data_IF_433466816520
#
_entry.id   IF_433466816520
#
_cell.length_a   1.000
_cell.length_b   1.000
_cell.length_c   1.000
_cell.angle_alpha   90.00
_cell.angle_beta   90.00
_cell.angle_gamma   90.00
#
_symmetry.space_group_name_H-M   'P 1'
#
loop_
_entity.id
_entity.type
_entity.pdbx_description
1 polymer ?
#
# COMPACT_ATOMS: atom_id res chain seq x y z
N UNK A 1 8.29 20.36 14.31
CA UNK A 1 8.46 19.02 13.59
C UNK A 1 9.91 17.88 14.45
N UNK A 2 9.48 16.87 14.96
CA UNK A 2 10.77 16.32 15.69
C UNK A 2 10.98 15.01 14.62
N UNK A 3 12.32 15.31 13.81
CA UNK A 3 12.80 13.69 13.28
C UNK A 3 12.70 12.97 13.71
N UNK A 4 11.95 11.64 14.10
CA UNK A 4 12.58 10.81 14.14
C UNK A 4 13.49 10.04 13.66
N UNK A 5 14.79 10.10 14.15
CA UNK A 5 16.57 9.76 13.66
C UNK A 5 16.08 7.68 13.89
N UNK A 6 15.76 7.39 14.35
CA UNK A 6 15.75 6.03 14.96
C UNK A 6 15.90 5.20 14.03
N UNK A 7 14.94 5.21 13.12
CA UNK A 7 14.82 4.42 11.73
C UNK A 7 15.05 5.38 10.20
N UNK A 8 16.06 6.01 9.65
CA UNK A 8 16.23 7.26 9.18
C UNK A 8 15.99 6.32 7.70
N UNK A 9 16.16 5.80 7.82
CA UNK A 9 15.45 5.18 5.60
C UNK A 9 14.63 3.72 5.75
N UNK A 10 14.44 3.75 4.76
CA UNK A 10 13.09 2.22 4.94
C UNK A 10 14.16 1.24 5.27
N UNK A 11 15.38 1.20 4.71
CA UNK A 11 16.16 0.18 4.87
C UNK A 11 16.38 -0.49 6.55
N UNK A 12 16.16 0.52 7.52
CA UNK A 12 16.17 0.42 8.66
C UNK A 12 15.18 -0.14 9.48
N UNK A 13 14.10 0.47 8.98
CA UNK A 13 12.75 -0.15 9.18
C UNK A 13 12.58 -2.05 8.88
N UNK A 14 13.40 -2.44 7.62
CA UNK A 14 13.55 -3.51 7.08
C UNK A 14 14.04 -4.32 8.30
N UNK A 15 15.17 -3.91 8.37
CA UNK A 15 16.23 -4.58 8.42
C UNK A 15 15.53 -4.75 10.48
N UNK A 16 14.70 -3.71 11.11
CA UNK A 16 14.39 -3.44 12.48
C UNK A 16 13.06 -4.34 12.45
N UNK A 17 12.19 -4.88 11.47
CA UNK A 17 10.83 -5.44 11.48
C UNK A 17 11.47 -6.98 10.99
N UNK A 18 12.44 -7.68 10.44
CA UNK A 18 13.46 -8.47 10.40
C UNK A 18 13.50 -9.54 11.36
N UNK A 19 14.10 -8.57 12.80
CA UNK A 19 14.23 -8.63 13.71
C UNK A 19 12.79 -8.83 14.71
N UNK A 20 11.53 -8.44 14.79
CA UNK A 20 10.33 -8.68 15.52
C UNK A 20 9.74 -9.67 14.79
N UNK A 21 9.49 -9.81 13.54
CA UNK A 21 8.40 -10.78 13.54
C UNK A 21 8.98 -12.05 12.75
N UNK A 22 8.52 -12.86 13.02
CA UNK A 22 8.73 -15.23 12.74
C UNK A 22 9.16 -14.79 11.47
N UNK A 23 10.35 -15.20 11.55
CA UNK A 23 11.19 -15.86 10.16
C UNK A 23 10.52 -15.98 8.85
N UNK A 24 9.22 -16.74 9.14
CA UNK A 24 8.53 -16.92 7.75
C UNK A 24 7.57 -15.83 7.21
N UNK A 25 6.98 -15.23 8.31
CA UNK A 25 6.33 -14.08 7.76
C UNK A 25 7.33 -12.91 7.13
N UNK A 26 8.61 -13.10 7.59
CA UNK A 26 9.32 -11.98 6.76
C UNK A 26 9.71 -12.40 5.56
N UNK A 27 10.01 -13.79 5.37
CA UNK A 27 10.20 -14.33 3.93
C UNK A 27 9.03 -14.06 2.94
N UNK A 28 7.60 -14.53 3.52
CA UNK A 28 6.75 -14.17 3.13
C UNK A 28 6.45 -12.75 2.49
N UNK A 29 6.53 -11.63 2.99
CA UNK A 29 6.52 -10.33 2.23
C UNK A 29 7.67 -9.72 1.40
N UNK A 30 8.90 -10.63 2.03
CA UNK A 30 10.37 -9.91 1.29
C UNK A 30 11.00 -10.75 0.12
N UNK A 31 10.78 -11.81 -0.11
CA UNK A 31 10.45 -12.64 -0.90
C UNK A 31 10.37 -12.22 -2.24
N UNK A 32 10.74 -12.54 -3.69
CA UNK A 32 10.23 -12.51 -5.08
C UNK A 32 10.27 -13.70 -5.34
N UNK A 33 9.62 -14.42 -6.80
CA UNK A 33 9.62 -15.03 -7.24
C UNK A 33 11.06 -15.20 -7.74
N UNK A 34 10.91 -16.89 -7.56
CA UNK A 34 12.35 -17.75 -8.85
C UNK A 34 13.46 -17.01 -7.72
N UNK A 35 14.97 -17.04 -8.33
CA UNK A 35 15.63 -16.16 -7.95
C UNK A 35 15.66 -14.95 -7.52
N UNK A 36 14.37 -14.69 -6.95
CA UNK A 36 14.29 -13.14 -6.42
C UNK A 36 15.08 -11.57 -7.24
N UNK A 37 15.78 -12.34 -8.42
CA UNK A 37 16.44 -10.88 -8.96
C UNK A 37 15.33 -9.82 -9.76
N UNK A 38 14.42 -10.17 -9.05
CA UNK A 38 12.84 -9.00 -9.38
C UNK A 38 13.58 -7.88 -8.79
N UNK A 39 13.57 -8.07 -7.56
CA UNK A 39 13.59 -7.20 -6.76
C UNK A 39 15.59 -6.43 -6.98
N UNK A 40 15.89 -6.72 -7.21
CA UNK A 40 17.20 -5.98 -7.28
C UNK A 40 17.06 -5.46 -8.86
N UNK A 41 16.51 -5.73 -9.50
CA UNK A 41 16.67 -5.00 -11.29
C UNK A 41 15.30 -3.85 -11.29
N UNK A 42 14.07 -3.69 -9.65
CA UNK A 42 13.70 -2.75 -10.17
C UNK A 42 14.48 -1.92 -9.15
N UNK A 43 15.01 -2.14 -8.28
CA UNK A 43 15.82 -1.00 -7.76
C UNK A 43 16.83 -0.22 -8.23
N UNK A 44 17.40 -1.59 -9.22
CA UNK A 44 18.70 -0.48 -10.05
C UNK A 44 18.24 0.01 -11.64
N UNK A 45 16.56 -0.37 -11.79
CA UNK A 45 15.85 0.64 -12.81
C UNK A 45 15.53 1.89 -12.25
N UNK A 46 15.50 1.78 -10.99
CA UNK A 46 14.78 2.99 -10.49
C UNK A 46 15.92 3.97 -9.91
N UNK A 47 17.17 3.45 -9.70
CA UNK A 47 18.00 3.87 -9.56
C UNK A 47 18.98 4.64 -10.65
N UNK A 48 18.66 4.44 -12.07
CA UNK A 48 19.10 4.59 -12.96
C UNK A 48 18.57 6.05 -13.61
N UNK A 49 17.32 6.32 -12.93
CA UNK A 49 16.66 7.88 -13.68
C UNK A 49 17.67 8.76 -12.23
N UNK A 50 18.60 9.78 -13.37
CA UNK A 50 19.18 10.80 -12.32
C UNK A 50 18.35 12.02 -12.33
N UNK A 51 18.73 13.08 -11.91
CA UNK A 51 17.86 14.42 -11.43
C UNK A 51 19.25 15.09 -12.20
N UNK A 52 18.45 16.53 -12.83
CA UNK A 52 19.43 17.35 -13.59
C UNK A 52 18.83 18.18 -12.39
N UNK A 53 19.72 19.10 -11.23
CA UNK A 53 19.24 19.86 -10.37
C UNK A 53 19.15 21.55 -11.24
N UNK A 54 18.01 22.27 -10.91
CA UNK A 54 17.83 23.78 -11.23
C UNK A 54 18.54 24.15 -9.89
N UNK A 55 19.96 25.20 -10.68
CA UNK A 55 20.44 25.83 -9.60
C UNK A 55 19.47 27.27 -9.62
N UNK A 56 20.04 27.86 -8.08
CA UNK A 56 19.85 29.37 -8.33
C UNK A 56 18.28 29.76 -8.29
N UNK A 57 17.42 28.87 -8.13
CA UNK A 57 16.07 29.21 -8.08
C UNK A 57 15.12 29.82 -7.16
N UNK A 58 16.05 30.45 -6.04
CA UNK A 58 15.37 31.24 -4.92
C UNK A 58 14.42 30.13 -3.86
N UNK A 59 14.30 30.50 -2.72
CA UNK A 59 13.30 29.59 -2.30
C UNK A 59 12.04 28.92 -2.76
N UNK A 60 11.65 27.86 -2.84
CA UNK A 60 10.89 27.37 -2.98
C UNK A 60 10.22 26.13 -1.71
N UNK A 61 8.56 26.13 -1.98
CA UNK A 61 7.73 25.36 -1.23
C UNK A 61 7.07 24.66 -1.97
N UNK A 62 7.80 23.35 -1.93
CA UNK A 62 6.96 22.27 -2.72
C UNK A 62 5.28 21.92 -2.12
N UNK A 63 4.77 22.06 -3.54
CA UNK A 63 3.33 21.67 -3.41
C UNK A 63 3.30 19.97 -3.87
N UNK A 64 2.76 19.01 -3.16
CA UNK A 64 3.19 17.95 -3.47
C UNK A 64 1.56 17.31 -3.46
N UNK A 65 0.73 18.22 -3.55
CA UNK A 65 -0.52 17.98 -3.43
C UNK A 65 -0.85 17.08 -5.16
N UNK A 66 -2.12 15.86 -4.96
CA UNK A 66 -2.24 15.74 -6.63
C UNK A 66 -3.74 15.38 -6.40
N UNK A 67 -4.22 15.15 -7.67
CA UNK A 67 -5.73 15.03 -8.17
C UNK A 67 -5.77 13.74 -8.45
N UNK A 68 -5.97 12.56 -8.90
CA UNK A 68 -5.98 11.63 -9.20
C UNK A 68 -7.44 10.66 -8.72
N UNK A 69 -8.07 10.00 -10.33
CA UNK A 69 -9.21 9.98 -10.63
C UNK A 69 -10.36 10.21 -9.38
N UNK A 70 -9.96 11.66 -9.98
CA UNK A 70 -11.36 12.48 -9.09
C UNK A 70 -11.23 12.84 -7.74
N UNK A 71 -10.05 12.57 -7.23
CA UNK A 71 -10.30 12.72 -6.14
C UNK A 71 -8.50 13.45 -5.52
N UNK A 72 -8.35 14.36 -3.77
CA UNK A 72 -7.18 15.23 -4.17
C UNK A 72 -6.57 14.63 -2.98
N UNK A 73 -5.33 14.44 -2.90
CA UNK A 73 -4.52 13.72 -1.90
C UNK A 73 -3.17 14.63 -2.15
N UNK A 74 -3.30 14.35 -0.74
CA UNK A 74 -1.74 15.34 0.05
C UNK A 74 -0.22 14.95 -0.51
N UNK A 75 -0.05 13.96 -0.90
CA UNK A 75 0.72 13.28 -1.93
C UNK A 75 0.49 12.01 -2.64
N UNK A 76 1.59 12.44 -3.88
CA UNK A 76 1.27 11.21 -5.23
C UNK A 76 1.91 9.88 -4.69
N UNK A 77 1.30 9.36 -3.53
CA UNK A 77 1.60 8.20 -3.67
C UNK A 77 0.48 7.71 -2.72
N UNK A 78 0.54 5.87 -2.35
CA UNK A 78 -0.33 5.36 -1.32
C UNK A 78 -0.15 4.31 -0.79
N UNK A 79 -0.78 3.54 0.41
CA UNK A 79 -0.55 2.25 0.34
C UNK A 79 -0.87 1.37 -0.40
N UNK A 80 -0.25 0.24 -1.22
CA UNK A 80 -0.54 -0.76 -1.72
C UNK A 80 -0.75 -2.57 -1.57
N UNK A 81 -2.15 -2.56 -2.65
CA UNK A 81 -2.47 -4.06 -1.39
C UNK A 81 -1.62 -5.08 -1.22
N UNK A 82 -1.52 -4.78 -0.02
CA UNK A 82 -0.89 -6.05 0.49
C UNK A 82 -1.43 -7.44 1.24
N UNK A 83 -1.56 -8.93 0.90
CA UNK A 83 -2.03 -9.65 1.51
C UNK A 83 -1.62 -9.76 2.76
N UNK A 84 -2.52 -11.02 3.68
CA UNK A 84 -2.41 -11.37 4.96
C UNK A 84 -1.31 -10.30 5.84
N UNK A 85 -1.45 -8.52 5.94
CA UNK A 85 -0.82 -8.04 6.23
C UNK A 85 -1.02 -8.26 8.02
N UNK A 86 -2.06 -8.80 8.70
CA UNK A 86 -2.55 -8.94 9.85
C UNK A 86 -1.47 -10.22 10.29
N UNK A 87 -0.39 -11.16 9.64
CA UNK A 87 0.20 -11.87 10.47
C UNK A 87 1.73 -11.25 10.77
N UNK A 88 2.02 -10.45 9.77
CA UNK A 88 3.02 -9.28 9.94
C UNK A 88 3.25 -8.71 11.46
N UNK A 89 2.18 -7.75 11.72
CA UNK A 89 2.07 -7.03 12.51
C UNK A 89 0.11 -7.00 13.28
N UNK A 90 -0.23 -7.49 14.24
CA UNK A 90 -2.06 -7.55 15.02
C UNK A 90 -2.57 -5.80 14.34
N UNK A 91 -2.89 -6.65 13.91
CA UNK A 91 -4.28 -5.33 12.98
C UNK A 91 -3.43 -4.29 11.94
N UNK A 92 -2.43 -4.80 11.65
CA UNK A 92 -1.64 -4.02 10.14
C UNK A 92 -2.47 -2.89 9.51
N UNK A 93 -3.26 -3.74 8.71
CA UNK A 93 -4.29 -3.08 7.84
C UNK A 93 -5.54 -1.66 8.73
N UNK A 94 -5.89 -2.16 10.33
CA UNK A 94 -6.51 -0.96 10.70
C UNK A 94 -5.28 0.43 11.14
N UNK A 95 -4.44 -0.03 11.54
CA UNK A 95 -3.09 1.00 11.31
C UNK A 95 -2.74 1.66 10.20
N UNK A 96 -2.64 0.67 9.01
CA UNK A 96 -2.14 1.37 7.77
C UNK A 96 -3.28 2.49 7.11
N UNK A 97 -4.99 1.56 7.60
CA UNK A 97 -6.08 2.54 6.93
C UNK A 97 -6.24 3.30 7.35
N UNK A 98 -5.84 3.34 8.80
CA UNK A 98 -6.05 5.07 9.58
C UNK A 98 -4.61 6.15 9.45
N UNK A 99 -3.44 5.31 9.19
CA UNK A 99 -2.54 6.34 9.03
C UNK A 99 -2.29 6.84 7.60
N UNK A 100 -2.72 6.14 6.90
CA UNK A 100 -3.42 6.68 5.28
C UNK A 100 -4.69 7.64 5.09
N UNK A 101 -5.59 7.35 5.78
CA UNK A 101 -6.82 8.24 6.33
C UNK A 101 -6.04 9.93 6.84
N UNK A 102 -4.88 9.86 7.87
CA UNK A 102 -4.56 11.04 8.48
C UNK A 102 -3.74 11.71 8.14
N UNK A 103 -3.06 10.71 6.79
CA UNK A 103 -1.81 11.70 5.50
C UNK A 103 -2.73 11.96 4.36
N UNK A 104 -4.20 11.76 4.01
CA UNK A 104 -4.85 11.90 3.08
C UNK A 104 -4.48 11.45 1.60
N UNK A 105 -4.12 9.90 2.15
CA UNK A 105 -3.35 9.20 0.98
C UNK A 105 -4.37 7.59 1.12
N UNK A 106 -4.52 7.42 -0.38
CA UNK A 106 -5.07 6.23 -0.43
C UNK A 106 -4.58 4.62 0.28
N UNK A 107 -5.53 4.55 0.62
CA UNK A 107 -5.38 2.73 1.08
C UNK A 107 -6.34 1.72 0.91
N UNK A 108 -5.07 0.83 -0.58
CA UNK A 108 -5.86 0.16 -0.88
C UNK A 108 -5.95 -1.90 -0.39
N UNK A 109 -6.79 -2.11 0.19
CA UNK A 109 -7.33 -2.98 0.75
C UNK A 109 -7.08 -4.25 -0.22
N UNK A 110 -6.31 -5.05 0.15
CA UNK A 110 -6.57 -6.34 -0.37
C UNK A 110 -7.48 -7.73 -0.02
N UNK A 111 -8.52 -8.18 -1.20
CA UNK A 111 -9.08 -9.53 -1.18
C UNK A 111 -8.46 -10.63 -0.15
N UNK A 112 -7.27 -10.72 0.06
CA UNK A 112 -5.88 -11.56 0.91
C UNK A 112 -6.15 -11.11 2.43
N UNK A 113 -6.76 -9.71 2.56
CA UNK A 113 -6.30 -9.36 3.57
C UNK A 113 -6.89 -10.20 4.81
N UNK A 114 -6.24 -10.32 6.28
CA UNK A 114 -6.97 -10.92 7.39
C UNK A 114 -8.14 -9.95 8.26
N UNK A 115 -8.65 -9.21 7.93
CA UNK A 115 -9.98 -8.73 7.58
C UNK A 115 -10.97 -8.14 6.97
N UNK A 116 -12.29 -7.97 7.04
CA UNK A 116 -13.32 -7.88 5.98
C UNK A 116 -13.40 -6.46 5.84
N UNK A 117 -13.85 -6.01 5.05
CA UNK A 117 -13.98 -4.69 4.79
C UNK A 117 -14.59 -4.24 5.37
N UNK A 118 -15.38 -4.59 6.30
CA UNK A 118 -16.25 -3.74 6.86
C UNK A 118 -15.57 -3.28 8.59
N UNK A 119 -14.84 -4.22 8.88
CA UNK A 119 -13.88 -4.21 10.26
C UNK A 119 -12.89 -2.85 9.99
N UNK A 120 -12.72 -2.35 8.58
CA UNK A 120 -12.29 -1.24 8.32
C UNK A 120 -12.64 -0.07 7.74
N UNK A 121 -14.03 -0.02 7.49
CA UNK A 121 -14.78 1.14 7.39
C UNK A 121 -14.85 2.54 8.82
N UNK A 122 -14.43 2.03 9.47
CA UNK A 122 -14.32 2.89 10.83
C UNK A 122 -12.78 3.68 10.39
N UNK A 123 -12.02 3.04 9.72
CA UNK A 123 -10.42 3.52 9.68
C UNK A 123 -10.43 4.59 8.34
N UNK A 124 -10.71 3.61 7.59
CA UNK A 124 -10.10 4.21 6.24
C UNK A 124 -10.79 5.85 5.67
N UNK A 125 -11.84 6.36 6.82
CA UNK A 125 -12.36 7.63 6.02
C UNK A 125 -12.88 7.95 4.53
N UNK A 126 -12.25 8.83 4.05
CA UNK A 126 -12.67 8.80 2.63
C UNK A 126 -11.25 8.43 1.32
N UNK A 127 -10.41 7.79 2.19
CA UNK A 127 -9.47 7.07 1.42
C UNK A 127 -9.77 5.84 0.88
N UNK A 128 -10.39 4.84 1.03
CA UNK A 128 -10.74 3.42 0.86
C UNK A 128 -10.39 2.86 -1.20
N UNK A 129 -9.83 2.29 -1.11
CA UNK A 129 -9.72 1.88 -2.39
C UNK A 129 -9.39 -0.16 -1.94
N UNK A 130 -10.07 -0.72 -2.85
CA UNK A 130 -10.48 -1.92 -2.45
C UNK A 130 -9.60 -2.77 -4.24
N UNK A 131 -9.10 -3.62 -3.60
CA UNK A 131 -8.24 -4.48 -4.57
C UNK A 131 -8.86 -6.02 -4.50
N UNK A 132 -9.24 -6.20 -6.12
CA UNK A 132 -9.83 -7.74 -6.22
C UNK A 132 -8.91 -8.47 -7.26
N UNK A 133 -9.34 -9.78 -7.14
CA UNK A 133 -8.47 -10.91 -7.95
C UNK A 133 -10.29 -11.44 -8.23
N UNK A 134 -10.66 -11.74 -9.96
CA UNK A 134 -11.21 -11.78 -10.28
C UNK A 134 -11.71 -13.31 -10.17
N UNK A 135 -13.02 -13.43 -9.10
CA UNK A 135 -13.76 -14.51 -8.90
C UNK A 135 -14.45 -15.00 -9.90
N UNK A 136 -14.15 -16.24 -11.03
CA UNK A 136 -14.95 -16.13 -11.70
C UNK A 136 -16.56 -16.82 -11.35
N UNK A 137 -17.08 -17.04 -10.20
CA UNK A 137 -18.46 -17.21 -9.73
C UNK A 137 -18.74 -15.38 -9.91
N UNK A 138 -19.98 -15.32 -10.01
CA UNK A 138 -20.56 -14.01 -10.84
C UNK A 138 -21.04 -13.67 -9.45
N UNK A 139 -21.70 -14.49 -8.55
CA UNK A 139 -22.41 -13.95 -7.38
C UNK A 139 -21.36 -13.28 -6.15
N UNK A 140 -20.21 -14.16 -6.31
CA UNK A 140 -19.49 -14.05 -5.25
C UNK A 140 -18.54 -12.53 -5.44
N UNK A 141 -18.44 -12.32 -6.96
CA UNK A 141 -17.83 -11.26 -7.13
C UNK A 141 -18.66 -9.98 -6.77
N UNK A 142 -20.22 -10.22 -7.08
CA UNK A 142 -21.04 -9.03 -6.93
C UNK A 142 -21.36 -8.69 -5.52
N UNK A 143 -21.45 -9.86 -4.72
CA UNK A 143 -21.24 -9.48 -3.26
C UNK A 143 -20.37 -9.36 -2.71
N UNK A 144 -18.45 -9.49 -3.21
CA UNK A 144 -17.45 -8.78 -2.65
C UNK A 144 -17.62 -7.27 -2.78
N UNK A 145 -17.86 -6.26 -4.23
CA UNK A 145 -18.07 -5.27 -4.45
C UNK A 145 -19.33 -4.87 -3.72
N UNK A 146 -20.21 -5.53 -3.67
CA UNK A 146 -21.55 -4.52 -2.67
C UNK A 146 -21.00 -4.34 -1.68
N UNK A 147 -20.20 -5.35 -0.49
CA UNK A 147 -19.78 -5.00 0.80
C UNK A 147 -18.63 -4.22 0.98
N UNK A 148 -17.70 -4.17 0.10
CA UNK A 148 -16.47 -3.06 -0.42
C UNK A 148 -17.23 -1.57 -0.31
N UNK A 149 -18.34 -1.54 -1.22
CA UNK A 149 -18.81 -0.31 -1.54
C UNK A 149 -20.00 0.31 -0.58
N UNK A 150 -20.34 -0.88 0.43
CA UNK A 150 -20.76 -0.45 1.35
C UNK A 150 -20.04 -0.09 2.59
N UNK A 151 -18.90 -0.23 2.87
CA UNK A 151 -17.87 -0.53 4.37
C UNK A 151 -16.92 0.93 3.39
N UNK A 152 -17.19 1.76 2.28
CA UNK A 152 -17.16 3.21 2.17
C UNK A 152 -15.76 3.08 1.32
N UNK A 153 -15.68 2.02 0.66
CA UNK A 153 -14.12 1.36 -0.64
C UNK A 153 -14.94 2.62 -2.00
N UNK A 154 -14.50 3.28 -2.50
CA UNK A 154 -14.79 4.29 -3.81
C UNK A 154 -13.97 3.89 -4.92
N UNK A 155 -13.38 3.29 -5.04
CA UNK A 155 -11.87 2.89 -6.30
C UNK A 155 -11.72 1.68 -6.08
N UNK A 156 -11.88 1.00 -7.22
CA UNK A 156 -11.42 -0.41 -7.54
C UNK A 156 -10.12 -0.84 -8.05
N UNK A 157 -9.29 -1.54 -7.48
CA UNK A 157 -8.26 -2.06 -8.38
C UNK A 157 -8.07 -3.65 -8.94
N UNK A 158 -8.62 -3.49 -9.98
CA UNK A 158 -8.48 -5.35 -10.43
C UNK A 158 -6.83 -5.31 -10.63
N UNK A 159 -6.92 -6.53 -10.36
CA UNK A 159 -5.20 -7.36 -10.50
C UNK A 159 -5.45 -8.28 -11.44
N UNK A 160 -4.97 -8.47 -12.25
CA UNK A 160 -4.69 -9.25 -13.72
C UNK A 160 -3.65 -9.97 -13.87
N UNK A 161 -3.03 -9.92 -13.11
CA UNK A 161 -0.82 -10.49 -13.42
C UNK A 161 -0.84 -11.91 -12.51
N UNK A 162 -1.79 -12.47 -12.46
CA UNK A 162 -1.98 -13.81 -11.11
C UNK A 162 -2.96 -14.42 -11.96
N UNK A 163 -3.24 -15.01 -12.64
CA UNK A 163 -3.84 -16.08 -13.42
C UNK A 163 -4.53 -17.07 -12.70
N UNK A 164 -5.87 -16.56 -12.39
CA UNK A 164 -6.47 -17.13 -11.43
C UNK A 164 -7.30 -18.62 -11.88
N UNK A 165 -6.95 -19.87 -11.48
CA UNK A 165 -7.54 -20.37 -12.06
C UNK A 165 -9.55 -20.88 -11.88
#
# INVERSE_FOLDING_TARGET
MSLDIRYPAISDLRARARTRVPHFVFEYLDSATGIEDQHKRNMDALASVQFMPGILEGPMTPDLSTTFLGRDYHLPFGCAPVGMSGIMWPRAEKILAAACAKAGLPYTMSTTATVVPEDLAPHIGDQGWFQMYMPHDKSIRADMLDRATKAGFHTLVLTVDVPVD
#
